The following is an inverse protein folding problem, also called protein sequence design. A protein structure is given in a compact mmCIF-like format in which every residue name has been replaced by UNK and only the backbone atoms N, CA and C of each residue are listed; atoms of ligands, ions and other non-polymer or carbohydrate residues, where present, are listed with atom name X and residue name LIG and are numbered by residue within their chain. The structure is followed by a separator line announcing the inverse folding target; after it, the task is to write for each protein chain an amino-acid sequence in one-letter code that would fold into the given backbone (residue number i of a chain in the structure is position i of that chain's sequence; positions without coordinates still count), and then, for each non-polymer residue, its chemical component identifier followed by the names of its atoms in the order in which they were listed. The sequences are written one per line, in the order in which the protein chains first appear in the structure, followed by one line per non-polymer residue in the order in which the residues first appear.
data_IF_397302521367
#
_entry.id   IF_397302521367
#
_cell.length_a   1.000
_cell.length_b   1.000
_cell.length_c   1.000
_cell.angle_alpha   90.00
_cell.angle_beta   90.00
_cell.angle_gamma   90.00
#
_symmetry.space_group_name_H-M   'P 1'
#
loop_
_entity.id
_entity.type
_entity.pdbx_description
1 polymer ?
#
# COMPACT_ATOMS: atom_id res chain seq x y z
N UNK A 1 17.68 -24.48 -11.10
CA UNK A 1 16.24 -24.17 -11.64
C UNK A 1 16.29 -23.72 -12.91
N UNK A 2 16.78 -22.77 -12.99
CA UNK A 2 16.92 -21.89 -14.24
C UNK A 2 17.29 -22.62 -15.45
N UNK A 3 18.17 -23.42 -15.52
CA UNK A 3 18.54 -24.72 -16.69
C UNK A 3 17.80 -25.40 -17.68
N UNK A 4 16.86 -25.74 -17.06
CA UNK A 4 15.75 -26.80 -17.69
C UNK A 4 14.46 -26.17 -18.80
N UNK A 5 14.23 -24.66 -18.29
CA UNK A 5 13.34 -24.07 -19.49
C UNK A 5 13.61 -23.64 -20.37
N UNK A 6 14.50 -23.95 -21.07
CA UNK A 6 15.33 -23.57 -22.44
C UNK A 6 15.14 -24.73 -23.27
N UNK A 7 14.76 -25.95 -23.46
CA UNK A 7 13.97 -26.89 -24.18
C UNK A 7 12.74 -26.79 -25.19
N UNK A 8 12.07 -25.86 -24.32
CA UNK A 8 10.89 -25.62 -25.23
C UNK A 8 10.15 -24.20 -25.01
N UNK A 9 11.04 -22.86 -25.36
CA UNK A 9 10.24 -21.76 -25.71
C UNK A 9 10.33 -21.59 -27.51
N UNK A 10 9.39 -20.85 -27.57
CA UNK A 10 9.47 -20.50 -29.14
C UNK A 10 10.25 -19.67 -29.31
N UNK A 11 11.30 -19.44 -30.46
CA UNK A 11 11.75 -18.41 -30.54
C UNK A 11 11.21 -16.72 -30.69
N UNK A 12 11.87 -16.71 -29.58
CA UNK A 12 11.34 -15.21 -28.77
C UNK A 12 12.80 -14.56 -29.22
N UNK A 13 12.75 -13.06 -29.98
CA UNK A 13 13.54 -12.31 -29.89
C UNK A 13 14.56 -12.09 -28.76
N UNK A 14 15.98 -12.13 -29.21
CA UNK A 14 17.13 -11.23 -28.33
C UNK A 14 17.25 -9.90 -27.43
N UNK A 15 15.66 -9.70 -28.35
CA UNK A 15 15.17 -7.79 -27.74
C UNK A 15 14.31 -7.72 -26.92
N UNK A 16 13.60 -8.96 -27.17
CA UNK A 16 12.13 -9.03 -25.98
C UNK A 16 12.87 -9.87 -24.63
N UNK A 17 13.66 -10.56 -24.99
CA UNK A 17 14.64 -10.96 -23.66
C UNK A 17 15.02 -10.11 -22.51
N UNK A 18 15.81 -9.18 -23.60
CA UNK A 18 16.85 -7.67 -22.74
C UNK A 18 15.51 -6.99 -22.10
N UNK A 19 13.94 -6.72 -22.78
CA UNK A 19 13.52 -5.88 -22.45
C UNK A 19 12.92 -6.56 -21.25
N UNK A 20 12.20 -7.94 -21.50
CA UNK A 20 11.90 -8.81 -20.12
C UNK A 20 12.60 -8.48 -18.72
N UNK A 21 14.05 -8.57 -19.02
CA UNK A 21 15.35 -8.15 -18.02
C UNK A 21 14.76 -6.85 -17.09
N UNK A 22 14.98 -6.13 -18.25
CA UNK A 22 14.75 -4.45 -17.37
C UNK A 22 13.12 -4.59 -16.78
N UNK A 23 12.12 -5.10 -17.31
CA UNK A 23 10.83 -5.21 -16.88
C UNK A 23 11.30 -5.80 -15.15
N UNK A 24 11.59 -7.15 -14.79
CA UNK A 24 11.55 -7.47 -13.63
C UNK A 24 13.18 -6.47 -12.38
N UNK A 25 13.91 -6.32 -13.05
CA UNK A 25 14.55 -5.23 -12.45
C UNK A 25 14.01 -3.63 -11.71
N UNK A 26 13.07 -3.67 -12.50
CA UNK A 26 12.04 -2.20 -12.19
C UNK A 26 11.17 -2.63 -11.72
N UNK A 27 9.94 -3.70 -11.56
CA UNK A 27 9.25 -4.48 -10.46
C UNK A 27 9.79 -4.28 -9.08
N UNK A 28 11.22 -5.38 -9.18
CA UNK A 28 11.98 -5.51 -7.74
C UNK A 28 12.25 -4.25 -7.11
N UNK A 29 12.83 -3.02 -8.04
CA UNK A 29 13.12 -1.65 -7.47
C UNK A 29 11.60 -0.80 -6.25
N UNK A 30 10.58 -1.06 -7.25
CA UNK A 30 9.25 -0.56 -6.96
C UNK A 30 8.74 -0.87 -6.02
N UNK A 31 9.00 -2.53 -5.51
CA UNK A 31 8.44 -3.29 -4.40
C UNK A 31 9.36 -3.04 -3.47
N UNK A 32 10.88 -3.19 -3.91
CA UNK A 32 11.68 -2.13 -2.67
C UNK A 32 11.52 -1.10 -1.83
N UNK A 33 11.03 -0.01 -2.48
CA UNK A 33 10.57 1.46 -2.35
C UNK A 33 9.14 0.95 -1.71
N UNK A 34 8.17 0.13 -2.46
CA UNK A 34 7.07 -0.11 -1.40
C UNK A 34 7.17 -0.74 0.16
N UNK A 35 8.28 -1.54 0.29
CA UNK A 35 8.61 -1.51 1.64
C UNK A 35 9.39 -0.85 2.41
N UNK A 36 9.87 0.55 1.95
CA UNK A 36 10.13 1.42 2.36
C UNK A 36 9.16 2.29 2.91
N UNK A 37 8.02 2.55 2.20
CA UNK A 37 7.19 3.33 2.66
C UNK A 37 6.20 2.20 3.51
N UNK A 38 5.94 1.06 3.26
CA UNK A 38 5.30 0.38 4.41
C UNK A 38 6.12 0.67 5.78
N UNK A 39 7.11 0.58 5.76
CA UNK A 39 8.13 0.66 7.03
C UNK A 39 7.67 2.27 7.34
N UNK A 40 7.78 3.39 6.94
CA UNK A 40 7.78 4.43 7.19
C UNK A 40 6.02 4.81 7.55
N UNK A 41 5.62 3.99 6.93
CA UNK A 41 3.41 3.77 7.83
C UNK A 41 4.13 3.21 9.15
N UNK A 42 5.32 2.47 9.42
CA UNK A 42 4.67 1.84 10.83
C UNK A 42 5.55 2.73 11.83
N UNK A 43 6.53 3.38 11.22
CA UNK A 43 7.09 4.56 11.90
C UNK A 43 6.22 5.82 12.56
N UNK A 44 5.66 6.64 11.34
CA UNK A 44 4.75 7.45 11.19
C UNK A 44 4.16 6.89 12.92
N UNK A 45 3.06 5.82 12.75
CA UNK A 45 2.03 5.52 13.74
C UNK A 45 2.92 5.87 14.98
N UNK A 46 4.23 5.32 15.67
CA UNK A 46 4.93 5.31 16.30
C UNK A 46 5.45 6.65 17.37
N UNK A 47 5.29 7.58 15.85
CA UNK A 47 5.88 9.06 15.99
C UNK A 47 4.98 10.07 16.09
N UNK A 48 4.20 9.63 15.43
CA UNK A 48 2.91 10.64 15.68
C UNK A 48 2.16 11.01 17.22
N UNK A 49 1.96 11.95 17.67
CA UNK A 49 1.52 12.29 19.02
C UNK A 49 -0.29 11.97 19.44
N UNK A 50 -1.26 12.34 18.21
CA UNK A 50 -2.33 12.05 18.27
C UNK A 50 -3.04 10.94 17.67
N UNK A 51 -3.92 10.60 18.16
CA UNK A 51 -4.80 9.39 17.22
C UNK A 51 -4.95 9.75 15.64
N UNK A 52 -5.39 10.98 15.55
CA UNK A 52 -6.00 11.28 14.25
C UNK A 52 -5.15 11.42 13.51
N UNK A 53 -3.74 12.03 13.70
CA UNK A 53 -2.02 12.38 13.39
C UNK A 53 -1.92 10.97 12.71
N UNK A 54 -1.95 9.85 13.99
CA UNK A 54 -1.77 8.34 13.46
C UNK A 54 -2.41 7.67 12.66
N UNK A 55 -3.79 7.72 12.60
CA UNK A 55 -4.54 7.24 11.57
C UNK A 55 -4.54 7.63 10.37
N UNK A 56 -4.17 8.78 9.60
CA UNK A 56 -3.69 9.56 8.88
C UNK A 56 -2.47 9.23 8.01
N UNK A 57 -1.29 8.96 8.99
CA UNK A 57 -0.29 8.35 8.48
C UNK A 57 -0.16 7.06 7.96
N UNK A 58 -0.51 6.08 8.78
CA UNK A 58 -1.08 4.42 8.81
C UNK A 58 -2.01 4.60 7.17
N UNK A 59 -3.13 5.53 7.23
CA UNK A 59 -3.95 4.95 6.09
C UNK A 59 -3.18 5.88 4.73
N UNK A 60 -2.78 6.79 4.77
CA UNK A 60 -1.74 7.14 3.30
C UNK A 60 -0.39 6.05 2.74
N UNK A 61 0.51 6.14 4.22
CA UNK A 61 1.38 5.29 3.63
C UNK A 61 1.19 3.73 3.55
N UNK A 62 -0.18 3.42 4.03
CA UNK A 62 -0.51 1.44 3.70
C UNK A 62 -1.06 1.87 2.01
N UNK A 63 -1.58 2.92 2.38
CA UNK A 63 -2.36 2.61 0.43
C UNK A 63 -1.19 3.10 -0.68
N UNK A 64 -0.28 3.76 -0.35
CA UNK A 64 0.59 3.88 -1.32
C UNK A 64 2.05 2.79 -1.22
N UNK A 65 1.80 2.09 -0.18
CA UNK A 65 2.79 0.74 -0.17
C UNK A 65 2.05 -0.59 -0.72
N UNK A 66 1.27 -0.68 -0.30
CA UNK A 66 0.49 -1.78 -0.99
C UNK A 66 0.29 -1.59 -2.87
N UNK A 67 0.35 -0.17 -3.38
CA UNK A 67 0.23 0.06 -4.53
C UNK A 67 1.25 0.00 -5.39
N UNK A 68 2.47 0.16 -4.85
CA UNK A 68 3.84 0.49 -5.32
C UNK A 68 4.19 -1.34 -5.50
N UNK A 69 3.79 -1.72 -4.27
CA UNK A 69 3.90 -3.45 -4.26
C UNK A 69 3.45 -4.32 -5.47
N UNK A 70 2.09 -3.93 -5.18
CA UNK A 70 1.46 -4.62 -6.43
C UNK A 70 1.72 -4.31 -8.02
N UNK A 71 1.89 -2.86 -7.85
CA UNK A 71 2.31 -2.76 -9.51
C UNK A 71 3.92 -3.15 -9.39
N UNK A 72 4.74 -3.38 -8.73
CA UNK A 72 5.87 -4.10 -9.14
C UNK A 72 5.66 -5.49 -9.54
N UNK A 73 4.91 -6.31 -8.51
CA UNK A 73 4.29 -7.58 -8.92
C UNK A 73 3.45 -8.05 -9.93
N UNK A 74 2.99 -6.77 -10.45
CA UNK A 74 1.91 -6.83 -12.08
C UNK A 74 3.68 -6.81 -13.19
N UNK A 75 4.17 -5.99 -13.11
CA UNK A 75 5.67 -5.77 -13.61
C UNK A 75 5.91 -6.90 -14.01
N UNK A 76 6.41 -7.58 -12.58
CA UNK A 76 7.00 -8.95 -12.80
C UNK A 76 6.44 -10.42 -13.71
N UNK A 77 5.10 -10.23 -13.37
CA UNK A 77 4.33 -11.40 -13.72
C UNK A 77 3.88 -11.48 -15.30
N UNK A 78 4.37 -10.12 -15.66
CA UNK A 78 4.04 -9.52 -17.38
C UNK A 78 4.37 -10.40 -18.28
N UNK A 79 5.25 -11.87 -18.02
CA UNK A 79 6.16 -12.42 -18.93
C UNK A 79 4.81 -13.41 -18.86
N UNK A 80 4.20 -14.14 -18.01
CA UNK A 80 3.20 -14.67 -18.55
C UNK A 80 2.17 -14.72 -19.07
N UNK A 81 1.95 -14.27 -20.80
CA UNK A 81 0.82 -14.31 -21.23
C UNK A 81 -0.11 -15.20 -20.92
N UNK A 82 -0.17 -15.98 -20.36
CA UNK A 82 -0.63 -17.68 -20.38
C UNK A 82 -2.46 -16.96 -19.70
N UNK A 83 -3.19 -17.54 -19.58
CA UNK A 83 -4.87 -17.18 -19.15
C UNK A 83 -4.86 -17.53 -17.53
N UNK A 84 -3.57 -18.28 -17.15
CA UNK A 84 -3.17 -18.53 -15.45
C UNK A 84 -2.25 -16.73 -14.85
N UNK A 85 -1.83 -16.14 -15.75
CA UNK A 85 -0.73 -15.01 -15.82
C UNK A 85 -2.25 -14.20 -15.77
N UNK A 86 -2.96 -13.84 -16.63
CA UNK A 86 -4.59 -12.68 -17.03
C UNK A 86 -5.29 -12.98 -15.30
N UNK A 87 -5.45 -14.48 -15.19
CA UNK A 87 -6.11 -15.09 -13.82
C UNK A 87 -5.89 -14.13 -12.51
N UNK A 88 -4.40 -14.48 -12.41
CA UNK A 88 -3.28 -13.78 -11.44
C UNK A 88 -3.67 -12.37 -10.90
N UNK A 89 -3.41 -11.53 -12.08
CA UNK A 89 -3.52 -10.28 -12.40
C UNK A 89 -5.05 -9.39 -11.63
N UNK A 90 -6.17 -10.48 -12.14
CA UNK A 90 -7.29 -10.19 -11.96
C UNK A 90 -7.36 -10.05 -10.53
N UNK A 91 -7.34 -11.38 -9.89
CA UNK A 91 -6.85 -11.57 -8.17
C UNK A 91 -6.32 -10.54 -7.56
N UNK A 92 -5.26 -10.11 -7.80
CA UNK A 92 -4.15 -8.90 -7.38
C UNK A 92 -4.79 -7.52 -7.54
N UNK A 93 -5.60 -7.56 -8.32
CA UNK A 93 -6.25 -6.44 -8.87
C UNK A 93 -7.58 -6.34 -7.33
N UNK A 94 -8.52 -7.21 -7.47
CA UNK A 94 -9.55 -7.64 -6.87
C UNK A 94 -9.18 -7.48 -4.84
N UNK A 95 -7.85 -7.35 -5.01
CA UNK A 95 -6.95 -7.57 -3.35
C UNK A 95 -7.49 -6.05 -3.02
N UNK A 96 -6.26 -5.67 -4.16
CA UNK A 96 -5.93 -3.91 -4.09
C UNK A 96 -7.52 -3.24 -3.83
N UNK A 97 -8.51 -3.39 -4.54
CA UNK A 97 -9.70 -2.66 -4.28
C UNK A 97 -10.04 -2.90 -3.50
N UNK A 98 -10.67 -4.52 -2.66
CA UNK A 98 -11.08 -4.85 -1.35
C UNK A 98 -10.40 -4.09 -0.55
N UNK A 99 -8.93 -3.73 -0.14
CA UNK A 99 -8.23 -3.05 0.72
C UNK A 99 -8.28 -1.99 0.30
N UNK A 100 -8.31 -0.86 -0.50
CA UNK A 100 -8.62 0.29 -0.50
C UNK A 100 -10.18 0.67 -0.30
N UNK A 101 -10.93 -0.21 -0.03
CA UNK A 101 -12.58 -0.05 0.45
C UNK A 101 -12.50 0.24 1.49
N UNK A 102 -11.87 -1.03 2.49
CA UNK A 102 -11.66 -1.54 3.78
C UNK A 102 -10.87 0.05 4.88
N UNK A 103 -9.76 0.42 3.62
CA UNK A 103 -8.81 1.01 4.81
C UNK A 103 -9.52 2.54 5.26
N UNK A 104 -10.32 3.18 3.98
CA UNK A 104 -11.10 4.46 4.88
C UNK A 104 -12.27 3.81 5.42
N UNK A 105 -12.53 2.97 4.97
CA UNK A 105 -14.12 2.51 6.02
C UNK A 105 -13.57 1.87 7.36
N UNK A 106 -12.22 1.37 7.63
CA UNK A 106 -11.69 1.03 8.60
C UNK A 106 -11.70 2.50 9.62
N UNK A 107 -11.22 3.68 8.84
CA UNK A 107 -10.57 4.42 9.52
C UNK A 107 -11.13 5.60 9.89
N UNK A 108 -12.33 5.57 9.18
CA UNK A 108 -13.75 5.98 9.45
C UNK A 108 -14.74 5.27 10.75
N UNK A 109 -14.27 4.54 10.93
CA UNK A 109 -15.00 3.39 11.96
C UNK A 109 -14.28 3.83 13.61
N UNK A 110 -12.80 4.26 13.15
CA UNK A 110 -12.15 4.00 14.39
C UNK A 110 -12.00 5.34 14.75
N UNK A 111 -12.14 6.54 13.71
CA UNK A 111 -12.16 7.97 14.49
C UNK A 111 -13.73 8.44 14.86
N UNK A 112 -14.25 7.57 14.34
CA UNK A 112 -15.63 7.98 15.02
C UNK A 112 -15.80 7.52 16.23
N UNK A 113 -15.66 6.19 16.38
CA UNK A 113 -14.97 5.43 17.93
C UNK A 113 -14.38 6.31 18.80
N UNK A 114 -13.23 6.71 18.44
CA UNK A 114 -12.44 7.99 19.20
C UNK A 114 -13.34 8.84 19.35
N UNK A 115 -13.36 9.35 18.57
CA UNK A 115 -14.53 10.75 19.03
C UNK A 115 -15.99 10.90 20.06
N UNK A 116 -16.42 9.01 20.04
CA UNK A 116 -17.36 8.87 20.78
C UNK A 116 -16.92 8.82 22.62
N UNK A 117 -15.57 8.34 22.30
CA UNK A 117 -14.58 8.16 23.27
C UNK A 117 -13.88 9.52 23.78
N UNK A 118 -14.27 10.52 23.45
CA UNK A 118 -13.96 11.66 23.80
C UNK A 118 -12.27 12.16 23.47
N UNK A 119 -11.06 11.33 22.37
CA UNK A 119 -10.24 11.94 22.13
C UNK A 119 -10.52 13.00 21.33
N UNK A 120 -10.14 14.09 21.53
CA UNK A 120 -9.98 15.34 21.10
C UNK A 120 -8.80 15.09 20.10
N UNK A 121 -8.80 15.59 19.02
CA UNK A 121 -7.75 16.09 18.07
C UNK A 121 -6.87 17.26 18.55
N UNK A 122 -5.59 17.14 18.35
CA UNK A 122 -4.23 18.07 18.91
C UNK A 122 -4.66 19.26 18.12
N UNK A 123 -4.57 20.13 18.22
CA UNK A 123 -5.64 21.66 17.45
C UNK A 123 -4.76 23.04 18.26
N UNK A 124 -4.13 23.57 17.44
CA UNK A 124 -3.16 24.60 17.83
C UNK A 124 -4.14 25.62 17.66
N UNK A 125 -5.43 25.62 17.55
CA UNK A 125 -6.26 26.70 17.85
C UNK A 125 -7.01 26.76 18.81
N UNK A 126 -6.91 28.19 19.16
CA UNK A 126 -7.03 28.59 20.65
C UNK A 126 -8.03 28.69 21.08
N UNK A 127 -8.99 29.18 20.00
CA UNK A 127 -11.06 28.96 20.46
C UNK A 127 -11.44 27.08 20.48
N UNK A 128 -10.61 26.39 20.63
CA UNK A 128 -10.95 25.07 20.43
C UNK A 128 -10.93 24.41 21.79
N UNK A 129 -8.89 24.92 22.10
CA UNK A 129 -8.76 24.94 23.54
C UNK A 129 -9.34 24.62 24.66
N UNK A 130 -10.38 26.18 24.60
CA UNK A 130 -11.01 25.96 25.60
C UNK A 130 -12.52 25.35 25.78
N UNK A 131 -12.95 24.91 24.74
CA UNK A 131 -14.28 24.21 25.09
C UNK A 131 -13.98 22.65 25.22
N UNK A 132 -12.63 22.16 24.94
CA UNK A 132 -12.28 20.69 25.97
C UNK A 132 -12.15 20.84 27.23
N UNK A 133 -11.20 22.33 27.67
CA UNK A 133 -11.46 21.94 29.31
C UNK A 133 -12.07 22.42 29.83
N UNK A 134 -13.14 22.88 29.32
CA UNK A 134 -14.77 23.29 29.89
C UNK A 134 -16.11 22.40 30.24
N UNK A 135 -15.53 20.96 30.07
CA UNK A 135 -16.28 19.59 29.88
C UNK A 135 -15.76 18.59 31.12
N UNK A 136 -14.81 19.32 31.87
CA UNK A 136 -14.61 18.51 33.09
C UNK A 136 -15.27 19.20 34.34
N UNK A 137 -16.42 18.36 34.58
CA UNK A 137 -17.20 18.96 36.09
C UNK A 137 -17.19 19.92 36.74
#
# INVERSE_FOLDING_TARGET
MSFLFLANAPVVDESVQAELSRLEICGMTLAGLGLLFFLGAAVGLFRFPDFYTRMHAAGKGDTLSSLLILLGFALITFDDFSALGWLLLLKIFGIVLFIMLTSPTSTHALMRAGFEDGIEPVTNNPKRKKKGGAKKK
#
